data_IF_521635284971
#
_entry.id   IF_521635284971
#
_cell.length_a   1.000
_cell.length_b   1.000
_cell.length_c   1.000
_cell.angle_alpha   90.00
_cell.angle_beta   90.00
_cell.angle_gamma   90.00
#
_symmetry.space_group_name_H-M   'P 1'
#
loop_
_entity.id
_entity.type
_entity.pdbx_description
1 polymer ?
#
# COMPACT_ATOMS: atom_id res chain seq x y z
N UNK A 1 17.36 -14.87 -24.59
CA UNK A 1 16.44 -15.17 -23.14
C UNK A 1 17.29 -15.52 -21.98
N UNK A 2 17.52 -14.94 -20.82
CA UNK A 2 18.04 -14.87 -19.61
C UNK A 2 16.04 -15.44 -18.94
N UNK A 3 16.56 -16.92 -18.67
CA UNK A 3 15.45 -18.00 -17.69
C UNK A 3 15.45 -16.90 -16.12
N UNK A 4 14.12 -16.49 -15.98
CA UNK A 4 14.27 -15.62 -14.89
C UNK A 4 14.35 -17.01 -14.05
N UNK A 5 15.23 -17.31 -13.12
CA UNK A 5 14.88 -18.45 -11.80
C UNK A 5 14.36 -17.69 -10.71
N UNK A 6 13.21 -17.67 -10.51
CA UNK A 6 12.20 -17.63 -9.28
C UNK A 6 13.00 -18.70 -8.11
N UNK A 7 13.64 -18.01 -7.30
CA UNK A 7 14.48 -18.55 -6.28
C UNK A 7 13.53 -19.13 -5.09
N UNK A 8 13.07 -20.29 -5.33
CA UNK A 8 11.84 -21.10 -4.63
C UNK A 8 12.80 -21.11 -2.84
N UNK A 9 12.84 -20.55 -2.37
CA UNK A 9 13.04 -20.20 -0.96
C UNK A 9 12.01 -21.35 0.01
N UNK A 10 12.42 -22.64 0.18
CA UNK A 10 11.54 -23.71 1.14
C UNK A 10 11.09 -22.89 2.10
N UNK A 11 9.53 -22.49 2.60
CA UNK A 11 8.97 -22.22 3.91
C UNK A 11 9.69 -23.10 4.83
N UNK A 12 10.74 -22.59 6.13
CA UNK A 12 11.05 -22.91 7.44
C UNK A 12 10.14 -23.86 8.04
N UNK A 13 10.59 -25.25 7.95
CA UNK A 13 9.19 -25.72 8.92
C UNK A 13 9.39 -25.59 9.98
N UNK A 14 8.04 -24.69 10.69
CA UNK A 14 7.26 -24.40 11.44
C UNK A 14 6.96 -23.15 12.07
N UNK A 15 7.10 -22.40 10.91
CA UNK A 15 6.03 -20.98 10.80
C UNK A 15 4.69 -21.20 11.70
N UNK A 16 4.57 -20.50 12.39
CA UNK A 16 3.00 -20.38 13.27
C UNK A 16 2.21 -20.43 12.41
N UNK A 17 0.98 -20.61 12.45
CA UNK A 17 -0.48 -20.20 12.18
C UNK A 17 -1.09 -18.95 12.14
N UNK A 18 0.22 -17.92 11.87
CA UNK A 18 0.05 -16.87 12.06
C UNK A 18 0.77 -15.88 10.50
N UNK A 19 0.05 -14.60 10.70
CA UNK A 19 0.73 -13.54 9.61
C UNK A 19 1.74 -14.01 8.67
N UNK A 20 1.91 -13.94 7.15
CA UNK A 20 3.23 -14.43 6.69
C UNK A 20 2.94 -13.38 5.27
N UNK A 21 2.22 -12.52 5.02
CA UNK A 21 1.99 -11.27 4.63
C UNK A 21 1.56 -10.40 4.82
N UNK A 22 2.18 -8.81 4.88
CA UNK A 22 1.63 -7.28 5.45
C UNK A 22 1.27 -6.65 4.45
N UNK A 23 -0.01 -6.10 3.80
CA UNK A 23 -0.27 -5.09 2.78
C UNK A 23 -0.53 -3.89 3.04
N UNK A 24 0.58 -2.83 2.98
CA UNK A 24 0.27 -1.56 3.72
C UNK A 24 0.02 -0.89 2.41
N UNK A 25 -1.12 0.31 2.71
CA UNK A 25 -1.64 1.31 1.65
C UNK A 25 0.47 2.12 1.56
N UNK A 26 -0.10 2.92 0.42
CA UNK A 26 1.07 4.21 0.44
C UNK A 26 0.88 5.63 1.34
N UNK A 27 0.11 6.00 0.48
CA UNK A 27 -0.24 7.82 0.62
C UNK A 27 -0.74 7.79 2.00
N UNK A 28 -0.20 8.14 2.84
CA UNK A 28 -0.86 8.71 4.14
C UNK A 28 -0.45 6.79 5.59
N UNK A 29 -0.55 6.35 4.75
CA UNK A 29 -0.21 4.71 5.61
C UNK A 29 1.69 5.12 5.54
N UNK A 30 1.98 4.76 4.61
CA UNK A 30 3.48 4.68 4.48
C UNK A 30 4.55 6.14 4.25
N UNK A 31 3.68 6.53 3.92
CA UNK A 31 3.91 8.47 3.71
C UNK A 31 3.12 9.35 4.44
N UNK A 32 3.84 10.26 4.52
CA UNK A 32 2.69 11.46 5.34
C UNK A 32 2.68 12.73 4.34
N UNK A 33 1.58 13.60 4.81
CA UNK A 33 2.04 14.91 4.21
C UNK A 33 0.90 14.63 2.69
N UNK A 34 1.65 15.22 1.77
CA UNK A 34 1.18 15.00 0.21
C UNK A 34 0.84 13.66 -0.37
N UNK A 35 -0.12 13.68 -1.20
CA UNK A 35 -0.29 12.44 -2.05
C UNK A 35 1.04 12.37 -2.84
N UNK A 36 0.94 10.58 -3.51
CA UNK A 36 2.45 10.67 -4.61
C UNK A 36 1.93 11.73 -5.68
N UNK A 37 0.52 12.02 -6.02
CA UNK A 37 -0.40 12.48 -7.80
C UNK A 37 0.51 14.23 -6.74
N UNK A 38 -0.16 14.24 -5.72
CA UNK A 38 -0.05 15.71 -5.15
C UNK A 38 1.30 16.50 -5.55
N UNK A 39 2.09 15.74 -5.05
CA UNK A 39 3.70 16.24 -5.24
C UNK A 39 4.39 15.89 -6.43
N UNK A 40 3.51 15.24 -7.50
CA UNK A 40 4.33 15.08 -8.91
C UNK A 40 3.20 16.14 -9.78
N UNK A 41 2.28 16.32 -8.99
CA UNK A 41 1.09 17.50 -9.53
C UNK A 41 2.08 18.99 -9.38
N UNK A 42 2.53 19.30 -8.36
CA UNK A 42 3.28 20.42 -7.86
C UNK A 42 4.45 20.71 -8.81
N UNK A 43 5.39 19.48 -8.62
CA UNK A 43 6.22 19.59 -9.24
C UNK A 43 6.57 19.45 -10.95
N UNK A 44 5.49 19.14 -11.56
CA UNK A 44 4.67 19.44 -12.86
C UNK A 44 3.70 20.64 -13.09
N UNK A 45 3.53 21.46 -12.25
CA UNK A 45 2.70 22.66 -12.40
C UNK A 45 1.46 22.08 -12.90
N UNK A 46 0.55 20.92 -12.36
CA UNK A 46 -1.02 20.84 -12.53
C UNK A 46 -1.64 21.03 -11.08
N UNK A 47 -0.95 21.29 -10.42
CA UNK A 47 -1.60 21.48 -8.72
C UNK A 47 -3.09 22.39 -8.59
N UNK A 48 -3.65 22.40 -9.13
CA UNK A 48 -4.88 23.19 -9.64
C UNK A 48 -5.52 22.04 -10.07
N UNK A 49 -5.39 21.35 -11.40
CA UNK A 49 -6.06 20.23 -11.69
C UNK A 49 -6.12 19.39 -10.50
N UNK A 50 -5.08 19.03 -10.47
CA UNK A 50 -5.00 17.69 -9.19
C UNK A 50 -5.87 17.62 -8.25
N UNK A 51 -6.35 19.61 -7.56
CA UNK A 51 -6.94 19.52 -6.56
C UNK A 51 -8.74 19.54 -6.88
N UNK A 52 -8.88 19.43 -8.24
CA UNK A 52 -10.23 19.09 -8.72
C UNK A 52 -10.10 17.29 -8.81
N UNK A 53 -9.30 16.96 -9.39
CA UNK A 53 -9.34 15.25 -9.51
C UNK A 53 -9.52 14.49 -8.30
N UNK A 54 -8.97 15.17 -7.10
CA UNK A 54 -9.20 14.72 -5.91
C UNK A 54 -10.58 14.29 -5.24
N UNK A 55 -11.71 15.20 -6.08
CA UNK A 55 -12.95 14.80 -6.04
C UNK A 55 -13.98 13.93 -6.24
N UNK A 56 -12.85 13.41 -7.16
CA UNK A 56 -13.55 12.71 -7.69
C UNK A 56 -14.53 11.59 -7.12
N UNK A 57 -15.66 10.91 -7.49
CA UNK A 57 -16.80 10.26 -6.40
C UNK A 57 -16.77 9.20 -7.18
N UNK A 58 -16.75 8.74 -8.22
CA UNK A 58 -17.25 7.55 -8.88
C UNK A 58 -15.86 7.03 -9.72
N UNK A 59 -15.75 5.68 -10.33
CA UNK A 59 -14.68 5.10 -10.98
C UNK A 59 -15.01 5.78 -12.51
N UNK A 60 -15.71 6.44 -13.01
CA UNK A 60 -15.80 7.36 -14.49
C UNK A 60 -15.09 8.71 -13.99
N UNK A 61 -15.42 9.16 -13.15
CA UNK A 61 -14.45 9.90 -12.66
C UNK A 61 -13.18 10.13 -12.30
N UNK A 62 -12.84 9.04 -11.61
CA UNK A 62 -11.19 8.35 -11.26
C UNK A 62 -10.70 8.14 -12.82
N UNK A 63 -11.12 6.91 -13.51
CA UNK A 63 -10.53 7.22 -15.15
C UNK A 63 -10.27 8.32 -15.55
N UNK A 64 -11.26 9.14 -15.86
CA UNK A 64 -11.31 10.33 -16.05
C UNK A 64 -9.83 11.44 -16.10
N UNK A 65 -10.22 11.27 -14.41
CA UNK A 65 -8.98 12.18 -14.11
C UNK A 65 -7.29 11.26 -14.09
N UNK A 66 -7.43 9.95 -13.78
CA UNK A 66 -6.42 9.27 -14.36
C UNK A 66 -5.70 9.84 -15.75
N UNK A 67 -6.46 9.49 -16.33
CA UNK A 67 -6.57 10.04 -18.18
C UNK A 67 -5.80 11.56 -18.28
N UNK A 68 -7.09 12.70 -17.39
CA UNK A 68 -5.85 13.53 -17.73
C UNK A 68 -4.23 14.17 -16.96
N UNK A 69 -4.23 13.48 -15.56
CA UNK A 69 -3.26 13.32 -15.22
C UNK A 69 -2.00 12.59 -16.04
N UNK A 70 -2.65 11.45 -16.78
CA UNK A 70 -1.25 10.79 -17.52
C UNK A 70 -0.86 12.14 -19.07
N UNK A 71 -2.09 13.07 -19.17
CA UNK A 71 -1.45 13.83 -20.39
C UNK A 71 -0.48 15.14 -19.63
N UNK A 72 -0.68 14.69 -18.46
CA UNK A 72 0.68 15.72 -18.13
C UNK A 72 2.01 15.04 -17.69
N UNK A 73 1.83 13.89 -17.25
CA UNK A 73 2.90 12.79 -16.76
C UNK A 73 3.88 12.58 -18.18
N UNK A 74 2.97 12.45 -19.47
CA UNK A 74 3.49 12.20 -20.45
C UNK A 74 5.14 13.26 -20.61
N UNK A 75 4.79 14.61 -20.21
CA UNK A 75 5.61 15.61 -20.45
C UNK A 75 6.56 15.94 -19.41
N UNK A 76 6.62 15.41 -18.43
CA UNK A 76 7.65 14.80 -17.20
C UNK A 76 8.93 13.52 -17.72
N UNK A 77 9.66 13.81 -17.21
CA UNK A 77 10.79 12.37 -17.45
C UNK A 77 10.39 11.58 -16.04
N UNK A 78 10.81 10.14 -16.08
CA UNK A 78 10.84 9.51 -15.21
C UNK A 78 11.49 9.79 -13.42
N UNK A 79 12.68 10.84 -14.17
CA UNK A 79 13.57 11.29 -13.13
C UNK A 79 12.67 12.95 -12.23
N UNK A 80 12.06 13.27 -12.93
CA UNK A 80 11.44 14.26 -12.56
C UNK A 80 10.49 13.58 -11.58
N UNK A 81 9.57 12.86 -11.71
CA UNK A 81 8.25 12.21 -11.08
C UNK A 81 8.96 11.14 -10.00
N UNK A 82 10.16 10.87 -10.20
CA UNK A 82 11.28 10.19 -8.95
C UNK A 82 11.41 11.07 -7.72
N UNK A 83 12.29 12.40 -8.36
CA UNK A 83 12.65 13.46 -7.84
C UNK A 83 11.76 14.12 -6.78
N UNK A 84 10.06 14.32 -7.80
CA UNK A 84 8.79 14.98 -6.88
C UNK A 84 8.58 14.23 -5.64
N UNK A 85 8.49 12.78 -5.61
CA UNK A 85 8.21 11.64 -4.68
C UNK A 85 8.98 11.83 -3.68
N UNK A 86 10.39 11.78 -3.68
CA UNK A 86 11.55 11.63 -2.98
C UNK A 86 11.30 12.25 -1.90
N UNK A 87 10.97 13.78 -2.02
CA UNK A 87 10.68 14.72 -0.96
C UNK A 87 9.32 14.39 0.17
N UNK A 88 8.88 13.07 -0.42
CA UNK A 88 7.59 12.94 0.38
C UNK A 88 8.23 12.27 1.82
N UNK A 89 7.67 12.85 2.96
CA UNK A 89 8.01 12.44 4.07
C UNK A 89 7.50 10.78 4.65
N UNK A 90 8.52 10.46 5.26
CA UNK A 90 7.66 8.51 5.57
C UNK A 90 7.14 8.59 6.83
N UNK A 91 6.66 7.63 6.80
CA UNK A 91 5.66 7.34 8.46
C UNK A 91 6.95 7.05 9.14
N UNK A 92 6.46 7.19 10.74
CA UNK A 92 7.59 7.37 11.58
C UNK A 92 7.66 5.60 11.46
N UNK A 93 9.08 5.62 12.03
CA UNK A 93 9.73 3.53 11.77
C UNK A 93 8.87 2.93 10.28
N UNK A 94 9.04 4.06 9.33
CA UNK A 94 8.82 2.60 8.49
C UNK A 94 9.51 1.43 7.86
N UNK A 95 10.96 2.09 7.09
CA UNK A 95 11.96 1.32 7.00
C UNK A 95 12.44 0.16 8.49
N UNK A 96 12.55 0.68 9.13
CA UNK A 96 12.25 0.06 10.58
C UNK A 96 11.41 -1.59 10.73
N UNK A 97 9.60 -0.90 10.70
CA UNK A 97 8.96 -1.60 10.59
C UNK A 97 8.92 -2.91 9.83
N UNK A 98 9.01 -2.51 8.12
CA UNK A 98 9.50 -3.40 7.15
C UNK A 98 10.15 -4.00 7.37
N UNK A 99 11.76 -3.47 7.93
CA UNK A 99 13.14 -4.44 8.09
C UNK A 99 12.54 -5.40 9.15
N UNK A 100 12.13 -5.33 10.30
CA UNK A 100 11.27 -6.40 11.37
C UNK A 100 10.31 -7.32 10.73
N UNK A 101 9.61 -7.21 10.01
CA UNK A 101 8.68 -7.79 9.68
C UNK A 101 9.26 -9.43 8.62
N UNK A 102 10.50 -8.41 7.85
CA UNK A 102 11.22 -9.49 6.94
C UNK A 102 12.33 -9.90 7.63
N UNK A 103 12.63 -9.63 8.62
CA UNK A 103 13.69 -10.15 9.69
C UNK A 103 13.25 -11.53 10.28
N UNK A 104 11.39 -11.20 10.67
CA UNK A 104 10.82 -12.59 11.03
C UNK A 104 10.26 -13.52 9.98
N UNK A 105 10.75 -13.40 8.90
CA UNK A 105 9.93 -14.41 7.76
C UNK A 105 8.97 -13.85 6.85
N UNK A 106 8.36 -12.55 7.60
CA UNK A 106 7.14 -12.06 6.76
C UNK A 106 7.56 -11.17 5.78
N UNK A 107 6.15 -11.69 4.93
CA UNK A 107 6.33 -10.57 3.34
C UNK A 107 5.87 -9.64 3.37
N UNK A 108 6.20 -8.37 2.45
CA UNK A 108 5.51 -7.14 2.79
C UNK A 108 4.97 -6.81 1.40
N UNK A 109 4.04 -6.14 1.06
CA UNK A 109 3.51 -5.83 0.04
C UNK A 109 2.60 -4.11 -0.07
N UNK A 110 3.37 -3.15 -0.68
CA UNK A 110 2.35 -1.99 -0.98
C UNK A 110 1.33 -2.22 -1.95
N UNK A 111 0.52 -1.59 -1.39
CA UNK A 111 -1.09 -1.62 -2.44
C UNK A 111 -1.46 -0.68 -2.08
N UNK A 112 -1.55 0.35 -3.43
CA UNK A 112 -1.87 1.82 -3.51
C UNK A 112 -2.63 2.08 -4.70
N UNK A 113 -3.43 2.97 -4.58
CA UNK A 113 -4.27 3.26 -5.93
C UNK A 113 -3.57 4.52 -6.87
N UNK A 114 -2.38 5.12 -6.22
CA UNK A 114 -1.04 5.68 -7.29
C UNK A 114 -1.19 4.32 -7.74
N UNK A 115 -0.13 5.66 -9.11
CA UNK A 115 1.34 5.44 -10.11
C UNK A 115 1.61 3.92 -9.53
N UNK A 116 2.18 2.91 -9.88
CA UNK A 116 2.70 1.99 -10.30
C UNK A 116 4.21 2.09 -9.79
N UNK A 117 4.67 3.12 -10.66
CA UNK A 117 5.80 3.77 -10.15
C UNK A 117 6.01 4.44 -9.20
N UNK A 118 5.51 5.48 -8.49
CA UNK A 118 5.30 5.47 -6.84
C UNK A 118 5.28 4.41 -5.73
N UNK A 119 4.23 3.55 -6.17
CA UNK A 119 4.22 2.22 -5.52
C UNK A 119 5.74 1.41 -5.49
N UNK A 120 6.42 1.02 -6.31
CA UNK A 120 7.76 0.96 -6.53
C UNK A 120 8.85 1.35 -6.31
N UNK A 121 8.82 2.73 -6.31
CA UNK A 121 10.08 3.74 -5.90
C UNK A 121 9.96 3.40 -4.17
N UNK A 122 8.72 3.83 -3.76
CA UNK A 122 9.01 3.51 -2.14
C UNK A 122 8.96 1.91 -1.78
N UNK A 123 8.79 0.97 -2.33
CA UNK A 123 8.55 -0.59 -2.25
C UNK A 123 10.28 -0.83 -1.71
N UNK A 124 11.12 -0.31 -3.10
CA UNK A 124 12.48 -0.76 -3.10
C UNK A 124 13.43 0.40 -2.34
N UNK A 125 12.73 1.44 -1.75
CA UNK A 125 13.17 2.50 -0.92
C UNK A 125 13.46 2.26 0.28
N UNK A 126 11.68 1.48 1.23
CA UNK A 126 11.79 1.18 2.20
C UNK A 126 11.93 -0.81 2.43
N UNK A 127 12.34 -0.97 1.29
CA UNK A 127 12.97 -2.46 1.03
C UNK A 127 11.76 -3.55 1.33
N UNK A 128 10.53 -3.14 0.69
CA UNK A 128 9.11 -3.97 0.80
C UNK A 128 9.70 -5.26 -0.47
N UNK A 129 8.91 -6.51 -0.27
CA UNK A 129 8.82 -7.59 -1.36
C UNK A 129 8.04 -7.25 -2.47
N UNK A 130 7.53 -6.48 -2.69
CA UNK A 130 6.23 -6.21 -3.93
C UNK A 130 5.88 -4.56 -3.89
N UNK A 131 4.89 -4.82 -4.76
CA UNK A 131 4.18 -3.33 -4.96
C UNK A 131 2.94 -3.80 -6.05
N UNK A 132 2.10 -2.79 -5.64
CA UNK A 132 0.34 -2.83 -6.69
C UNK A 132 0.07 -1.27 -6.65
N UNK A 133 -0.08 -0.82 -8.03
CA UNK A 133 -0.40 0.40 -8.37
C UNK A 133 -0.90 0.36 -9.74
N UNK A 134 -2.01 1.60 -9.63
CA UNK A 134 -2.42 1.94 -11.26
C UNK A 134 -1.27 1.33 -12.06
N UNK A 135 -1.22 1.28 -13.08
CA UNK A 135 -0.07 0.99 -14.31
C UNK A 135 -0.51 1.12 -15.74
N UNK A 136 0.60 1.65 -16.48
CA UNK A 136 -0.29 1.75 -17.97
C UNK A 136 -0.56 0.03 -18.61
N UNK A 137 -1.75 -0.29 -19.45
CA UNK A 137 -1.59 -1.49 -19.86
C UNK A 137 -0.94 -1.74 -21.12
N UNK A 138 -0.19 -0.74 -21.63
CA UNK A 138 0.38 -0.92 -23.19
C UNK A 138 -0.58 -0.31 -24.21
N UNK A 139 -1.59 -0.86 -24.26
CA UNK A 139 -2.92 0.03 -25.11
C UNK A 139 -3.02 1.37 -25.29
N UNK A 140 -3.11 2.35 -24.29
CA UNK A 140 -3.37 3.99 -24.09
C UNK A 140 -4.25 3.78 -23.27
N UNK A 141 -3.96 2.41 -22.03
CA UNK A 141 -5.11 2.51 -20.99
C UNK A 141 -4.42 2.28 -19.79
N UNK A 142 -5.30 2.37 -18.51
CA UNK A 142 -4.41 1.40 -17.60
C UNK A 142 -5.42 0.30 -16.74
N UNK A 143 -4.40 -0.06 -16.63
CA UNK A 143 -4.62 -1.37 -15.11
C UNK A 143 -4.96 -0.62 -14.11
N UNK A 144 -5.95 -0.30 -13.61
CA UNK A 144 -6.52 0.77 -12.63
C UNK A 144 -6.74 -0.50 -11.46
N UNK A 145 -5.85 0.50 -10.12
CA UNK A 145 -6.36 -0.18 -8.72
C UNK A 145 -7.27 0.94 -8.36
N UNK A 146 -8.61 0.14 -7.98
CA UNK A 146 -9.69 0.74 -7.32
C UNK A 146 -9.96 0.42 -5.68
N UNK A 147 -10.56 0.92 -4.98
CA UNK A 147 -10.98 0.46 -3.47
C UNK A 147 -11.65 -0.73 -4.03
N UNK A 148 -12.40 -1.30 -5.04
CA UNK A 148 -12.90 -1.78 -4.86
C UNK A 148 -12.14 -3.57 -5.31
N UNK A 149 -11.06 -3.28 -5.52
CA UNK A 149 -10.19 -4.45 -6.71
C UNK A 149 -8.95 -4.56 -5.95
N UNK A 150 -8.81 -3.78 -4.98
CA UNK A 150 -7.50 -4.11 -3.96
C UNK A 150 -7.33 -5.23 -3.61
N UNK A 151 -8.95 -5.92 -2.90
CA UNK A 151 -8.56 -6.96 -2.25
C UNK A 151 -8.44 -8.26 -2.95
N UNK A 152 -9.03 -7.90 -4.21
CA UNK A 152 -8.26 -8.89 -5.51
C UNK A 152 -7.32 -9.02 -5.72
N UNK A 153 -6.81 -7.91 -5.88
CA UNK A 153 -5.23 -8.07 -6.48
C UNK A 153 -4.24 -8.51 -5.13
N UNK A 154 -4.64 -8.36 -3.68
CA UNK A 154 -3.96 -8.99 -2.74
C UNK A 154 -4.04 -9.96 -2.78
N UNK A 155 -5.39 -10.70 -3.22
CA UNK A 155 -5.73 -11.97 -2.87
C UNK A 155 -4.73 -12.72 -3.94
N UNK A 156 -4.82 -12.12 -5.55
CA UNK A 156 -3.79 -12.78 -6.51
C UNK A 156 -2.60 -12.99 -6.24
N UNK A 157 -1.63 -11.79 -5.39
CA UNK A 157 -0.37 -11.45 -5.05
C UNK A 157 -0.38 -12.30 -3.92
N UNK A 158 -0.92 -12.99 -2.84
CA UNK A 158 -0.93 -13.72 -2.22
C UNK A 158 -0.88 -15.47 -2.11
N UNK A 159 -2.01 -15.53 -3.04
CA UNK A 159 -1.94 -16.75 -3.98
C UNK A 159 -0.91 -17.21 -4.71
N UNK A 160 -0.32 -16.65 -5.54
CA UNK A 160 1.21 -16.68 -5.77
C UNK A 160 1.89 -16.82 -5.06
N UNK A 161 2.38 -16.19 -3.88
CA UNK A 161 3.10 -16.87 -2.61
C UNK A 161 2.80 -17.98 -1.89
N UNK A 162 1.68 -18.91 -2.28
CA UNK A 162 1.02 -19.55 -1.36
C UNK A 162 0.51 -18.81 -0.04
N UNK A 163 0.12 -18.14 0.01
CA UNK A 163 -0.19 -17.57 1.46
C UNK A 163 -2.16 -17.25 1.44
N UNK A 164 -2.84 -17.40 2.24
CA UNK A 164 -3.94 -17.62 2.30
C UNK A 164 -4.46 -16.21 2.93
N UNK A 165 -6.11 -16.04 2.73
CA UNK A 165 -6.48 -14.97 3.48
C UNK A 165 -6.17 -14.84 4.85
N UNK A 166 -6.39 -16.04 5.33
CA UNK A 166 -5.84 -16.24 7.08
C UNK A 166 -4.67 -15.92 7.80
N UNK A 167 -3.64 -15.37 6.33
CA UNK A 167 -2.57 -15.35 7.17
C UNK A 167 -1.89 -13.76 6.19
N UNK A 168 -2.75 -12.80 6.16
CA UNK A 168 -2.53 -11.44 5.56
C UNK A 168 -3.09 -10.76 6.54
N UNK A 169 -2.53 -9.60 7.24
CA UNK A 169 -2.83 -8.25 7.72
C UNK A 169 -2.35 -7.30 6.85
N UNK A 170 -3.24 -6.19 6.71
CA UNK A 170 -3.37 -5.09 6.36
C UNK A 170 -3.37 -3.58 6.96
N UNK A 171 -2.64 -2.65 6.57
CA UNK A 171 -2.76 -1.25 7.03
C UNK A 171 -3.12 -0.15 6.00
N UNK A 172 -3.91 0.58 6.60
CA UNK A 172 -4.23 1.62 5.33
C UNK A 172 -5.13 2.66 6.46
N UNK A 173 -4.96 4.18 6.00
CA UNK A 173 -5.91 4.89 6.71
C UNK A 173 -6.90 5.41 6.09
N UNK A 174 -7.41 5.32 4.70
CA UNK A 174 -8.06 5.88 4.32
C UNK A 174 -10.02 4.94 3.62
N UNK A 175 -10.75 5.49 3.37
CA UNK A 175 -11.70 4.51 3.11
C UNK A 175 -11.59 3.63 1.70
N UNK A 176 -10.94 4.09 1.22
CA UNK A 176 -10.08 3.56 -0.34
C UNK A 176 -9.67 2.66 0.37
N UNK A 177 -9.14 2.33 1.48
CA UNK A 177 -8.35 0.80 2.01
C UNK A 177 -9.47 -0.13 2.47
N UNK A 178 -10.71 0.34 2.68
CA UNK A 178 -11.40 -0.75 4.06
C UNK A 178 -11.83 -1.97 3.23
N UNK A 179 -12.10 -1.59 1.79
CA UNK A 179 -12.03 -3.38 0.91
C UNK A 179 -10.93 -4.32 1.55
N UNK A 180 -9.52 -3.83 1.15
CA UNK A 180 -8.18 -4.31 1.40
C UNK A 180 -8.50 -4.94 3.08
N UNK A 181 -8.61 -4.12 3.47
CA UNK A 181 -8.65 -4.17 5.42
C UNK A 181 -9.73 -5.19 5.75
N UNK A 182 -11.03 -5.03 4.65
CA UNK A 182 -11.74 -6.12 5.42
C UNK A 182 -11.94 -7.77 4.68
N UNK A 183 -10.90 -7.69 3.96
CA UNK A 183 -10.70 -8.72 3.37
C UNK A 183 -9.73 -9.60 3.54
N UNK A 184 -8.58 -9.26 4.95
CA UNK A 184 -7.46 -9.55 5.44
C UNK A 184 -7.83 -9.68 7.10
N UNK A 185 -6.98 -10.89 7.53
CA UNK A 185 -7.45 -11.58 8.68
C UNK A 185 -7.53 -10.40 9.77
N UNK A 186 -5.94 -9.83 9.69
CA UNK A 186 -6.01 -8.66 10.82
C UNK A 186 -6.07 -7.71 10.06
N UNK A 187 -7.07 -6.37 10.58
CA UNK A 187 -7.10 -4.98 9.72
C UNK A 187 -6.77 -4.03 10.72
N UNK A 188 -5.78 -3.30 10.17
CA UNK A 188 -4.80 -1.88 11.13
C UNK A 188 -5.65 -0.86 10.70
N UNK A 189 -6.15 -0.10 11.05
CA UNK A 189 -6.70 1.31 10.62
C UNK A 189 -5.58 2.72 11.08
N UNK A 190 -5.25 3.60 10.27
CA UNK A 190 -4.39 4.21 10.74
C UNK A 190 -4.63 5.66 11.17
N UNK A 191 -5.85 6.01 9.72
CA UNK A 191 -6.65 7.50 9.93
C UNK A 191 -6.93 7.62 11.08
N UNK A 192 -7.54 9.12 11.16
CA UNK A 192 -7.75 10.03 12.32
C UNK A 192 -8.46 9.61 12.95
N UNK A 193 -10.10 9.30 12.15
CA UNK A 193 -11.31 9.20 12.33
C UNK A 193 -11.47 7.98 12.02
N UNK A 194 -12.20 7.10 11.96
CA UNK A 194 -12.63 5.49 11.31
C UNK A 194 -14.21 5.94 11.00
N UNK A 195 -13.84 5.32 9.66
CA UNK A 195 -14.97 5.43 8.78
C UNK A 195 -16.51 5.30 9.36
N UNK A 196 -17.72 5.80 9.49
CA UNK A 196 -19.04 5.25 9.59
C UNK A 196 -18.99 3.44 9.03
N UNK A 197 -19.64 2.37 9.82
CA UNK A 197 -20.01 1.35 9.37
C UNK A 197 -18.73 0.11 9.43
N UNK A 198 -17.26 0.99 9.89
CA UNK A 198 -16.06 -0.05 9.80
C UNK A 198 -15.78 -0.31 10.94
N UNK A 199 -15.07 -1.07 11.58
CA UNK A 199 -14.81 -1.64 12.85
C UNK A 199 -13.00 -2.78 12.50
N UNK A 200 -12.02 -2.32 12.53
CA UNK A 200 -10.53 -2.88 12.16
C UNK A 200 -10.62 -3.86 13.69
N UNK A 201 -9.50 -4.55 13.40
CA UNK A 201 -8.79 -5.24 14.18
C UNK A 201 -8.28 -4.12 15.06
N UNK A 202 -7.53 -3.56 15.05
CA UNK A 202 -6.73 -2.42 15.34
C UNK A 202 -6.73 -0.88 14.65
N UNK A 203 -7.66 0.12 15.83
CA UNK A 203 -7.54 1.27 15.29
C UNK A 203 -6.24 2.07 15.97
N UNK A 204 -5.43 2.60 15.16
CA UNK A 204 -4.36 3.05 16.03
C UNK A 204 -3.76 4.57 14.77
N UNK A 205 -4.48 5.17 14.81
CA UNK A 205 -4.33 6.74 14.15
C UNK A 205 -2.91 7.38 14.35
N UNK A 206 -2.43 7.41 13.04
CA UNK A 206 -1.22 7.76 12.99
C UNK A 206 0.05 6.88 13.55
N UNK A 207 -0.10 5.86 13.72
CA UNK A 207 0.78 5.06 14.39
C UNK A 207 2.21 4.87 13.43
N UNK A 208 3.42 4.76 13.99
CA UNK A 208 4.46 4.31 13.33
C UNK A 208 4.07 3.30 12.57
N UNK A 209 5.03 2.56 11.69
CA UNK A 209 4.76 1.78 11.54
C UNK A 209 6.02 0.49 11.71
N UNK A 210 6.80 0.53 12.72
CA UNK A 210 7.49 -0.28 13.78
C UNK A 210 6.46 -0.36 14.80
N UNK A 211 5.37 0.24 15.15
CA UNK A 211 4.48 -0.40 16.52
C UNK A 211 3.62 -1.27 15.45
N UNK A 212 3.48 -1.18 14.55
CA UNK A 212 2.43 -1.86 13.76
C UNK A 212 3.18 -3.00 13.22
N UNK A 213 4.53 -3.30 13.02
CA UNK A 213 5.11 -4.46 13.06
C UNK A 213 5.21 -4.82 14.42
N UNK A 214 5.68 -4.50 15.18
CA UNK A 214 6.08 -5.12 16.92
C UNK A 214 4.26 -5.43 17.58
N UNK A 215 3.35 -5.00 16.55
CA UNK A 215 1.67 -5.88 17.19
C UNK A 215 1.75 -7.00 16.19
N UNK A 216 1.97 -7.54 15.03
CA UNK A 216 1.96 -8.46 13.91
C UNK A 216 3.07 -9.67 14.32
N UNK A 217 4.12 -8.97 15.27
CA UNK A 217 5.07 -10.13 16.01
C UNK A 217 4.87 -10.33 17.09
N UNK A 218 3.84 -9.80 18.10
CA UNK A 218 3.10 -10.55 19.23
C UNK A 218 3.14 -11.79 18.76
N UNK A 219 3.85 -12.61 20.44
CA UNK A 219 3.68 -13.80 20.66
C UNK A 219 2.09 -14.34 20.94
N UNK A 220 1.11 -13.44 21.28
CA UNK A 220 -0.47 -13.80 21.60
C UNK A 220 -0.97 -13.29 20.01
N UNK A 221 0.24 -12.91 18.88
CA UNK A 221 -0.55 -12.49 17.79
C UNK A 221 -1.21 -11.51 17.53
N UNK A 222 -1.71 -10.33 16.66
CA UNK A 222 -2.32 -9.16 16.15
C UNK A 222 -3.75 -9.46 16.18
N UNK A 223 -4.33 -10.52 16.75
CA UNK A 223 -5.94 -10.98 17.06
C UNK A 223 -6.37 -10.36 18.52
N UNK A 224 -5.29 -9.84 19.00
CA UNK A 224 -6.04 -9.88 20.86
C UNK A 224 -5.91 -8.01 20.73
N UNK A 225 -6.79 -7.20 20.97
CA UNK A 225 -6.99 -6.01 21.24
C UNK A 225 -6.53 -5.72 22.61
N UNK A 226 -5.37 -4.51 23.12
CA UNK A 226 -4.76 -4.46 24.15
C UNK A 226 -6.12 -4.02 25.28
N UNK A 227 -5.51 -4.73 26.67
CA UNK A 227 -7.33 -5.22 27.94
C UNK A 227 -7.20 -3.74 28.17
N UNK A 228 -8.55 -3.00 27.86
CA UNK A 228 -8.74 -2.04 28.18
C UNK A 228 -8.58 -1.49 29.90
N UNK A 229 -7.87 -0.92 29.76
CA UNK A 229 -7.59 0.02 31.34
C UNK A 229 -8.85 0.32 31.24
#
# INVERSE_FOLDING_TARGET
MPRNRADHHPAAPGAPAGIRLVAFDLDGTLTRGLTCMEAIADALGFADQMSAWEQSRTEQELIAARLGMWEHLKHGSSQDITAAIAGIPLAPGAADGIAALRAAGIRTVIVSLTLAQCAEYFAAHLGADAHIGTEPDGSGGFRHVFPANKPALLAQHARALGISAQQIAAAGDSPGDIPMLRASRTSIYVGATLPDGFTPTWHLPQAPIDEIARIILAPDGPDAPPATQ
#
